data_IF_470608154212
#
_entry.id   IF_470608154212
#
_cell.length_a   1.000
_cell.length_b   1.000
_cell.length_c   1.000
_cell.angle_alpha   90.00
_cell.angle_beta   90.00
_cell.angle_gamma   90.00
#
_symmetry.space_group_name_H-M   'P 1'
#
loop_
_entity.id
_entity.type
_entity.pdbx_description
1 polymer ?
#
# COMPACT_ATOMS: atom_id res chain seq x y z
N UNK A 1 29.12 12.93 -4.76
CA UNK A 1 28.51 11.60 -4.06
C UNK A 1 28.73 11.95 -3.14
N UNK A 2 27.55 11.52 -2.29
CA UNK A 2 27.32 11.48 -0.90
C UNK A 2 27.85 10.29 0.12
N UNK A 3 28.82 10.21 0.45
CA UNK A 3 29.39 9.03 1.03
C UNK A 3 28.24 8.43 2.24
N UNK A 4 28.57 7.14 2.54
CA UNK A 4 28.52 5.81 2.98
C UNK A 4 27.15 6.35 4.85
N UNK A 5 27.56 7.79 4.97
CA UNK A 5 27.42 8.30 6.35
C UNK A 5 25.49 8.89 6.12
N UNK A 6 25.16 8.80 5.31
CA UNK A 6 23.60 9.40 5.06
C UNK A 6 22.86 8.21 4.22
N UNK A 7 23.76 7.17 3.68
CA UNK A 7 23.07 6.22 3.05
C UNK A 7 21.80 5.44 3.51
N UNK A 8 20.36 5.69 2.81
CA UNK A 8 19.49 5.48 3.27
C UNK A 8 19.30 3.66 2.63
N UNK A 9 18.67 3.08 3.71
CA UNK A 9 18.45 1.24 3.26
C UNK A 9 16.97 0.91 3.93
N UNK A 10 16.47 0.07 3.01
CA UNK A 10 15.11 -0.51 3.41
C UNK A 10 14.95 -2.09 3.24
N UNK A 11 14.62 -2.62 3.80
CA UNK A 11 14.08 -4.76 3.70
C UNK A 11 13.92 -4.72 2.40
N UNK A 12 14.56 -5.22 1.15
CA UNK A 12 14.39 -6.14 0.07
C UNK A 12 13.20 -7.32 0.59
N UNK A 13 11.47 -7.14 -0.08
CA UNK A 13 10.57 -8.16 -0.57
C UNK A 13 11.46 -9.51 -0.72
N UNK A 14 11.45 -10.64 0.35
CA UNK A 14 12.00 -11.62 -0.47
C UNK A 14 11.54 -12.75 -1.41
N UNK A 15 10.19 -11.96 -1.86
CA UNK A 15 9.33 -12.57 -2.90
C UNK A 15 8.74 -11.35 -3.33
N UNK A 16 8.02 -11.68 -4.64
CA UNK A 16 7.08 -10.64 -5.30
C UNK A 16 5.82 -10.44 -4.03
N UNK A 17 5.37 -9.27 -3.39
CA UNK A 17 4.05 -9.05 -2.49
C UNK A 17 3.35 -9.66 -3.41
N UNK A 18 2.23 -10.10 -2.50
CA UNK A 18 0.74 -11.10 -2.79
C UNK A 18 0.04 -9.55 -3.57
N UNK A 19 -0.81 -9.95 -4.12
CA UNK A 19 -1.67 -9.45 -5.06
C UNK A 19 -3.09 -10.01 -5.49
N UNK A 20 -4.16 -10.30 -4.66
CA UNK A 20 -5.18 -10.70 -4.81
C UNK A 20 -5.91 -10.26 -6.67
N UNK A 21 -5.67 -9.19 -7.42
CA UNK A 21 -5.87 -9.55 -8.55
C UNK A 21 -4.89 -10.03 -9.33
N UNK A 22 -4.07 -10.85 -9.39
CA UNK A 22 -2.44 -11.39 -10.18
C UNK A 22 -3.26 -12.71 -10.38
N UNK A 23 -2.67 -13.17 -11.37
CA UNK A 23 -2.56 -15.02 -11.41
C UNK A 23 -1.28 -15.21 -10.98
N UNK A 24 -1.26 -16.68 -10.09
CA UNK A 24 -0.78 -17.28 -9.83
C UNK A 24 -0.96 -18.63 -10.23
N UNK A 25 0.20 -19.85 -10.53
CA UNK A 25 0.24 -20.98 -10.77
C UNK A 25 0.75 -22.00 -9.93
N UNK A 26 0.58 -22.83 -9.61
CA UNK A 26 1.10 -24.14 -8.44
C UNK A 26 2.48 -23.70 -8.05
N UNK A 27 3.05 -23.62 -6.73
CA UNK A 27 4.40 -23.27 -7.02
C UNK A 27 4.79 -22.61 -6.55
N UNK A 28 4.28 -21.31 -7.15
CA UNK A 28 4.51 -19.38 -6.95
C UNK A 28 4.71 -19.11 -5.11
N UNK A 29 5.41 -18.43 -5.15
CA UNK A 29 6.15 -17.87 -3.85
C UNK A 29 5.51 -16.44 -3.89
N UNK A 30 4.65 -16.01 -2.97
CA UNK A 30 4.61 -14.53 -2.28
C UNK A 30 4.99 -14.14 -1.15
N UNK A 31 5.23 -12.81 -0.91
CA UNK A 31 5.47 -12.01 0.40
C UNK A 31 3.70 -11.57 0.80
N UNK A 32 3.52 -12.20 2.37
CA UNK A 32 2.33 -11.42 2.91
C UNK A 32 2.26 -11.67 4.28
N UNK A 33 2.11 -10.51 4.77
CA UNK A 33 2.14 -10.09 6.28
C UNK A 33 3.30 -10.92 7.16
N UNK A 34 4.10 -10.36 6.78
CA UNK A 34 5.21 -11.20 7.48
C UNK A 34 6.27 -12.59 7.00
N UNK A 35 5.57 -13.08 6.05
CA UNK A 35 5.66 -14.54 6.09
C UNK A 35 5.72 -14.60 4.27
N UNK A 36 6.56 -15.77 3.63
CA UNK A 36 6.12 -16.06 2.21
C UNK A 36 5.41 -17.53 2.50
N UNK A 37 4.36 -17.29 1.63
CA UNK A 37 3.74 -18.61 1.11
C UNK A 37 4.05 -19.06 -0.52
N UNK A 38 3.62 -20.00 -0.60
CA UNK A 38 3.53 -21.09 -1.49
C UNK A 38 2.29 -21.38 -1.98
N UNK A 39 2.01 -21.33 -3.15
CA UNK A 39 1.25 -21.38 -3.89
C UNK A 39 0.89 -22.56 -3.57
N UNK A 40 -0.49 -23.67 -3.05
CA UNK A 40 -0.47 -25.21 -3.36
C UNK A 40 -1.45 -25.51 -4.69
N UNK A 41 -2.39 -24.37 -5.27
CA UNK A 41 -3.00 -24.15 -5.99
C UNK A 41 -3.15 -23.46 -7.13
N UNK A 42 -3.51 -23.12 -8.20
CA UNK A 42 -3.77 -22.17 -9.16
C UNK A 42 -4.63 -20.71 -8.77
N UNK A 43 -4.36 -20.21 -9.68
CA UNK A 43 -5.72 -18.95 -9.35
C UNK A 43 -6.83 -19.89 -10.24
N UNK A 44 -8.00 -19.64 -9.64
CA UNK A 44 -9.12 -20.20 -10.45
C UNK A 44 -9.67 -18.98 -11.28
N UNK A 45 -9.65 -19.68 -12.90
CA UNK A 45 -9.98 -19.52 -13.68
C UNK A 45 -11.59 -19.76 -14.30
N UNK A 46 -12.36 -18.52 -14.48
CA UNK A 46 -13.62 -18.85 -14.50
C UNK A 46 -14.46 -18.69 -15.67
N UNK A 47 -15.39 -19.66 -16.24
CA UNK A 47 -15.80 -19.15 -17.59
C UNK A 47 -16.75 -18.31 -17.77
N UNK A 48 -17.05 -17.95 -19.09
CA UNK A 48 -18.18 -16.52 -19.12
C UNK A 48 -19.10 -17.45 -19.36
N UNK A 49 -19.45 -18.36 -19.25
CA UNK A 49 -20.68 -19.24 -19.28
C UNK A 49 -21.12 -19.18 -17.49
N UNK A 50 -19.86 -19.39 -16.86
CA UNK A 50 -20.07 -19.88 -14.80
C UNK A 50 -20.59 -18.41 -14.58
N UNK A 51 -19.34 -17.39 -15.55
CA UNK A 51 -20.20 -15.67 -14.84
C UNK A 51 -21.15 -15.29 -15.18
N UNK A 52 -21.44 -15.47 -16.53
CA UNK A 52 -23.30 -15.06 -16.69
C UNK A 52 -24.46 -15.44 -15.86
N UNK A 53 -24.11 -16.72 -15.10
CA UNK A 53 -25.15 -17.66 -14.23
C UNK A 53 -24.92 -17.25 -12.59
N UNK A 54 -23.64 -17.41 -12.35
CA UNK A 54 -23.45 -17.09 -11.01
C UNK A 54 -23.74 -15.00 -10.73
N UNK A 55 -23.39 -14.23 -11.41
CA UNK A 55 -23.69 -12.89 -11.61
C UNK A 55 -25.44 -12.46 -11.66
N UNK A 56 -26.16 -13.56 -11.39
CA UNK A 56 -27.39 -13.05 -11.85
C UNK A 56 -27.93 -13.67 -10.04
N UNK A 57 -27.01 -15.14 -9.66
CA UNK A 57 -27.56 -15.14 -8.25
C UNK A 57 -26.75 -15.16 -7.59
N UNK A 58 -25.69 -15.30 -7.22
CA UNK A 58 -24.48 -14.52 -6.10
C UNK A 58 -23.73 -13.39 -6.73
N UNK A 59 -22.74 -12.92 -5.74
CA UNK A 59 -21.26 -12.08 -6.07
C UNK A 59 -20.72 -13.36 -6.78
N UNK A 60 -19.78 -13.27 -7.76
CA UNK A 60 -18.76 -13.51 -8.77
C UNK A 60 -17.65 -14.04 -7.68
N UNK A 61 -16.71 -15.12 -7.15
CA UNK A 61 -16.37 -15.95 -6.60
C UNK A 61 -15.14 -14.80 -6.64
N UNK A 62 -13.93 -14.43 -5.86
CA UNK A 62 -13.31 -13.83 -6.16
C UNK A 62 -11.71 -15.24 -6.99
N UNK A 63 -10.62 -14.81 -7.55
CA UNK A 63 -10.24 -15.78 -8.49
C UNK A 63 -9.02 -15.91 -7.43
N UNK A 64 -9.07 -15.11 -6.31
CA UNK A 64 -7.72 -15.67 -4.93
C UNK A 64 -8.51 -15.52 -4.08
N UNK A 65 -7.70 -16.40 -2.75
CA UNK A 65 -7.86 -16.14 -1.72
C UNK A 65 -6.44 -14.99 -1.21
N UNK A 66 -7.34 -14.78 0.06
CA UNK A 66 -5.60 -13.96 1.02
C UNK A 66 -5.03 -15.43 1.61
N UNK A 67 -3.43 -15.08 1.61
CA UNK A 67 -2.82 -16.29 2.28
C UNK A 67 -2.63 -16.19 3.74
N UNK A 68 -3.09 -17.42 4.36
CA UNK A 68 -3.73 -17.42 5.62
C UNK A 68 -4.71 -17.07 6.20
N UNK A 69 -5.56 -16.85 4.96
CA UNK A 69 -7.36 -16.58 5.34
C UNK A 69 -7.83 -18.13 5.55
N UNK A 70 -8.96 -18.22 6.64
CA UNK A 70 -9.39 -19.51 7.20
C UNK A 70 -10.37 -20.08 6.15
N UNK A 71 -10.11 -21.65 5.82
CA UNK A 71 -11.56 -22.11 4.73
C UNK A 71 -10.79 -22.40 3.57
N UNK A 72 -9.44 -21.59 3.16
CA UNK A 72 -9.23 -21.73 1.95
C UNK A 72 -7.78 -22.38 1.87
N UNK A 73 -7.36 -23.05 0.55
CA UNK A 73 -6.58 -24.39 0.71
C UNK A 73 -5.74 -24.04 -0.74
N UNK A 74 -5.62 -22.27 -0.76
CA UNK A 74 -4.75 -22.23 -2.17
C UNK A 74 -3.00 -21.95 -1.14
N UNK A 75 -3.65 -21.17 -0.49
CA UNK A 75 -1.84 -21.25 0.11
C UNK A 75 -1.34 -22.45 1.22
N UNK A 76 0.25 -22.41 1.09
CA UNK A 76 0.77 -23.00 2.45
C UNK A 76 0.65 -22.43 3.52
N UNK A 77 1.02 -22.91 5.16
CA UNK A 77 1.10 -22.37 6.08
C UNK A 77 1.94 -20.99 6.17
N UNK A 78 2.99 -20.69 5.38
CA UNK A 78 3.20 -19.55 4.92
C UNK A 78 4.65 -19.71 6.03
N UNK A 79 5.77 -19.57 5.44
CA UNK A 79 7.04 -19.23 6.26
C UNK A 79 7.55 -18.27 6.96
N UNK A 80 7.78 -18.04 8.01
CA UNK A 80 8.31 -16.64 8.79
C UNK A 80 9.20 -15.93 8.25
N UNK A 81 9.54 -14.52 7.38
CA UNK A 81 11.02 -14.34 7.35
C UNK A 81 11.03 -12.74 8.35
N UNK A 82 12.27 -12.96 8.62
CA UNK A 82 13.27 -12.25 8.85
C UNK A 82 14.40 -12.06 8.49
N UNK A 83 14.99 -10.63 8.50
CA UNK A 83 16.49 -10.39 8.57
C UNK A 83 17.33 -11.03 9.54
N UNK A 84 18.78 -12.10 9.28
CA UNK A 84 19.44 -12.85 10.16
C UNK A 84 19.46 -11.26 11.08
N UNK A 85 20.27 -11.56 12.38
CA UNK A 85 20.74 -10.96 12.94
C UNK A 85 22.45 -10.38 12.47
N UNK A 86 22.97 -9.16 12.35
CA UNK A 86 24.10 -9.10 11.89
C UNK A 86 24.40 -9.30 10.38
N UNK A 87 23.37 -9.30 9.79
CA UNK A 87 23.55 -8.74 7.93
C UNK A 87 24.23 -7.55 7.96
N UNK A 88 24.86 -7.37 7.04
CA UNK A 88 25.59 -6.14 6.69
C UNK A 88 24.48 -5.54 5.95
N UNK A 89 24.73 -3.94 5.91
CA UNK A 89 23.34 -3.16 5.16
C UNK A 89 24.39 -3.07 3.76
N UNK A 90 25.15 -3.45 3.72
CA UNK A 90 25.73 -4.03 2.16
C UNK A 90 25.32 -4.68 1.29
N UNK A 91 24.75 -6.27 1.88
CA UNK A 91 23.77 -7.13 1.65
C UNK A 91 22.21 -7.12 0.42
N UNK A 92 22.76 -6.80 -0.32
CA UNK A 92 21.56 -6.63 -1.72
C UNK A 92 20.60 -7.82 -1.70
N UNK A 93 20.67 -9.13 -0.82
CA UNK A 93 19.99 -9.89 -0.87
C UNK A 93 18.73 -9.05 0.32
N UNK A 94 19.33 -8.58 1.16
CA UNK A 94 17.93 -8.22 2.41
C UNK A 94 18.14 -6.32 2.07
N UNK A 95 18.49 -5.68 2.09
CA UNK A 95 18.32 -4.51 2.01
C UNK A 95 18.58 -3.72 0.34
N UNK A 96 18.19 -2.95 0.41
CA UNK A 96 17.87 -2.11 -1.35
C UNK A 96 18.10 -0.67 -1.08
N UNK A 97 19.57 -0.11 -1.48
CA UNK A 97 19.57 0.92 -1.52
C UNK A 97 18.61 1.94 -1.55
N UNK A 98 18.35 3.42 -0.82
CA UNK A 98 17.44 4.47 -0.99
C UNK A 98 16.08 4.53 0.40
N UNK A 99 15.04 5.05 -0.20
CA UNK A 99 13.84 5.13 0.72
C UNK A 99 12.66 5.18 -0.12
N UNK A 100 12.12 4.04 1.01
CA UNK A 100 10.98 3.15 -0.09
C UNK A 100 9.54 4.02 1.09
N UNK A 101 9.38 4.80 1.63
CA UNK A 101 8.28 5.43 2.36
C UNK A 101 7.83 6.47 2.11
N UNK A 102 6.56 7.09 1.70
CA UNK A 102 5.89 7.75 1.01
C UNK A 102 6.54 9.63 1.59
N UNK A 103 6.64 9.84 0.84
CA UNK A 103 7.54 11.52 1.08
C UNK A 103 6.86 12.28 1.64
N UNK A 104 5.35 12.17 1.05
CA UNK A 104 4.44 13.27 1.76
C UNK A 104 4.17 13.14 2.84
N UNK A 105 3.82 11.63 3.21
CA UNK A 105 3.73 11.32 4.57
C UNK A 105 4.22 11.52 5.54
N UNK A 106 5.50 11.30 5.33
CA UNK A 106 6.92 12.05 5.81
C UNK A 106 7.12 13.14 6.19
N UNK A 107 6.63 14.58 5.31
CA UNK A 107 6.69 15.71 5.57
C UNK A 107 5.30 16.26 6.39
N UNK A 108 4.22 15.41 6.29
CA UNK A 108 2.93 15.64 6.98
C UNK A 108 3.38 14.94 9.03
N UNK A 109 4.15 14.05 8.70
CA UNK A 109 4.34 13.59 10.02
C UNK A 109 5.61 14.63 10.68
N UNK A 110 6.04 15.19 10.15
CA UNK A 110 7.14 16.10 10.49
C UNK A 110 6.73 17.76 10.78
N UNK A 111 5.41 18.07 10.26
CA UNK A 111 4.74 19.30 10.10
C UNK A 111 3.93 19.32 11.43
N UNK A 112 3.24 17.75 12.00
CA UNK A 112 2.43 17.53 13.13
C UNK A 112 2.90 17.55 14.34
N UNK A 113 4.71 16.48 14.45
CA UNK A 113 5.34 16.92 15.47
C UNK A 113 5.93 17.84 15.57
N UNK A 114 6.31 18.81 14.75
CA UNK A 114 7.06 20.57 15.19
C UNK A 114 5.70 20.62 15.76
N UNK A 115 4.51 20.71 15.62
CA UNK A 115 3.33 21.90 15.82
C UNK A 115 2.95 21.21 17.38
N UNK A 116 3.33 20.00 17.38
CA UNK A 116 2.94 19.85 18.99
C UNK A 116 4.20 20.06 20.14
N UNK A 117 5.45 19.83 19.24
CA UNK A 117 6.44 20.46 20.18
C UNK A 117 6.59 21.54 20.79
N UNK A 118 5.93 22.60 19.42
CA UNK A 118 5.84 24.16 20.24
C UNK A 118 4.89 24.87 20.48
N UNK A 119 3.88 23.82 21.33
CA UNK A 119 2.97 23.87 22.13
C UNK A 119 3.36 23.73 23.52
N UNK A 120 5.14 23.79 24.00
CA UNK A 120 5.53 23.91 25.05
C UNK A 120 5.94 25.03 24.99
N UNK A 121 6.05 25.85 24.25
CA UNK A 121 6.37 27.67 24.42
C UNK A 121 4.59 27.82 24.56
N UNK A 122 4.85 29.46 25.18
CA UNK A 122 3.93 30.55 24.89
C UNK A 122 3.61 30.51 23.98
N UNK A 123 2.31 30.82 23.67
CA UNK A 123 0.95 30.83 22.39
C UNK A 123 1.44 31.78 21.49
N UNK A 124 1.80 33.10 22.01
CA UNK A 124 2.09 34.46 21.58
C UNK A 124 3.61 33.95 20.60
N UNK A 125 4.63 33.13 21.16
CA UNK A 125 5.72 32.65 20.55
C UNK A 125 5.62 31.43 19.39
N UNK A 126 4.59 30.62 19.33
CA UNK A 126 4.78 30.20 18.13
C UNK A 126 4.79 30.36 16.64
N UNK A 127 5.60 30.25 15.87
CA UNK A 127 5.49 30.93 14.72
C UNK A 127 4.30 30.55 13.56
N UNK A 128 3.77 31.35 13.19
CA UNK A 128 2.33 30.89 12.52
C UNK A 128 2.43 30.14 11.35
N UNK A 129 3.52 30.10 11.02
CA UNK A 129 3.80 28.94 9.85
C UNK A 129 3.47 27.73 10.39
N UNK A 130 3.70 27.29 11.37
CA UNK A 130 3.76 26.25 12.13
C UNK A 130 2.04 25.90 12.54
N UNK A 131 1.25 26.68 12.94
CA UNK A 131 0.07 26.29 12.27
C UNK A 131 -0.68 26.34 11.31
N UNK A 132 -0.36 26.83 10.11
CA UNK A 132 -0.62 26.63 8.88
C UNK A 132 -0.34 25.44 8.59
N UNK A 133 0.96 24.89 9.09
CA UNK A 133 1.70 23.66 7.94
C UNK A 133 0.99 22.57 8.49
N UNK A 134 0.38 22.84 10.24
CA UNK A 134 -0.61 21.65 11.17
C UNK A 134 -1.60 21.64 10.23
N UNK A 135 -2.55 22.47 10.01
CA UNK A 135 -4.02 22.64 9.15
C UNK A 135 -3.90 22.09 7.92
N UNK A 136 -2.75 22.81 6.85
CA UNK A 136 -2.15 22.02 5.89
C UNK A 136 -2.67 20.52 5.61
N UNK A 137 -1.59 19.63 7.03
CA UNK A 137 -1.40 18.30 7.04
C UNK A 137 -2.72 17.97 7.54
N UNK A 138 -3.41 18.23 7.93
CA UNK A 138 -4.55 17.40 8.72
C UNK A 138 -5.77 17.80 7.71
N UNK A 139 -5.97 18.78 6.46
CA UNK A 139 -6.44 18.56 5.54
C UNK A 139 -6.43 17.85 4.59
N UNK A 140 -5.02 17.85 4.51
CA UNK A 140 -4.66 16.69 3.44
C UNK A 140 -4.86 15.44 3.94
N UNK A 141 -4.64 15.00 5.15
CA UNK A 141 -5.37 13.36 6.19
C UNK A 141 -6.82 13.11 5.73
N UNK A 142 -7.48 14.42 5.84
CA UNK A 142 -8.60 14.39 5.66
C UNK A 142 -9.00 13.97 4.20
N UNK A 143 -8.39 14.75 3.60
CA UNK A 143 -8.66 14.44 1.32
C UNK A 143 -8.25 13.10 1.30
N UNK A 144 -6.78 12.32 1.62
CA UNK A 144 -6.51 11.70 1.51
C UNK A 144 -7.46 10.09 2.00
N UNK A 145 -7.96 10.43 3.74
CA UNK A 145 -8.85 9.54 4.17
C UNK A 145 -10.48 9.55 2.92
N UNK A 146 -10.44 10.90 2.38
CA UNK A 146 -11.71 10.80 1.70
C UNK A 146 -11.90 10.08 0.59
N UNK A 147 -10.67 9.96 -0.19
CA UNK A 147 -10.13 9.85 -1.02
C UNK A 147 -10.30 10.67 -2.26
N UNK A 148 -10.16 12.30 -2.13
CA UNK A 148 -10.00 13.19 -2.99
C UNK A 148 -8.69 13.29 -3.36
N UNK A 149 -7.52 12.72 -2.64
CA UNK A 149 -6.25 12.97 -3.07
C UNK A 149 -5.78 11.04 -3.03
N UNK A 150 -4.85 10.66 -3.46
CA UNK A 150 -4.56 9.29 -3.77
C UNK A 150 -2.95 9.18 -3.23
N UNK A 151 -2.59 9.54 -1.92
CA UNK A 151 -1.53 9.06 -1.49
C UNK A 151 -0.92 8.59 -1.88
N UNK A 152 0.65 7.89 -2.15
CA UNK A 152 1.56 6.76 -2.83
C UNK A 152 1.29 5.80 -1.48
N UNK A 153 0.29 4.94 -0.63
CA UNK A 153 0.82 4.16 -0.27
C UNK A 153 0.07 2.80 -1.14
N UNK A 154 0.42 1.78 -0.07
CA UNK A 154 -0.04 0.24 -0.08
C UNK A 154 -1.63 0.39 -0.17
N UNK A 155 -2.21 0.06 -1.70
CA UNK A 155 -3.91 0.04 -1.68
C UNK A 155 -4.15 -0.87 -1.10
N UNK A 156 -5.22 -0.90 -0.62
CA UNK A 156 -6.26 -1.71 0.57
C UNK A 156 -6.39 -3.23 -0.66
N UNK A 157 -6.72 -4.22 -0.19
CA UNK A 157 -6.70 -5.54 -1.14
C UNK A 157 -8.27 -6.38 -0.12
N UNK A 158 -9.28 -6.35 -1.07
CA UNK A 158 -9.37 -6.18 -2.71
C UNK A 158 -9.41 -4.81 -2.54
N UNK A 159 -9.49 -4.59 -4.10
CA UNK A 159 -9.99 -3.03 -4.42
C UNK A 159 -11.42 -2.54 -4.14
N UNK A 160 -11.06 -1.76 -3.38
CA UNK A 160 -12.75 -1.44 -3.10
C UNK A 160 -13.31 -0.01 -4.17
N UNK A 161 -13.83 -0.29 -4.44
CA UNK A 161 -14.15 1.36 -5.66
C UNK A 161 -13.90 2.69 -5.18
N UNK A 162 -13.63 2.92 -6.12
CA UNK A 162 -13.59 4.64 -5.86
C UNK A 162 -14.67 5.51 -5.73
N UNK A 163 -14.51 6.71 -4.93
CA UNK A 163 -16.26 7.55 -5.11
C UNK A 163 -16.17 8.03 -6.32
N UNK A 164 -17.28 6.97 -6.96
CA UNK A 164 -17.31 8.12 -8.31
C UNK A 164 -18.27 9.61 -8.28
N UNK A 165 -17.69 10.25 -8.53
CA UNK A 165 -18.15 11.55 -8.53
C UNK A 165 -19.50 11.97 -10.03
N UNK A 166 -20.64 11.46 -10.24
CA UNK A 166 -21.39 11.66 -10.65
C UNK A 166 -21.87 13.28 -10.93
N UNK A 167 -21.72 13.78 -12.00
CA UNK A 167 -22.47 15.26 -12.30
C UNK A 167 -21.40 16.16 -13.11
N UNK A 168 -20.23 15.45 -13.48
CA UNK A 168 -19.16 16.33 -14.43
C UNK A 168 -19.49 16.24 -16.21
N UNK A 169 -20.31 17.69 -16.31
CA UNK A 169 -20.42 17.76 -18.09
C UNK A 169 -19.13 18.16 -18.59
N UNK A 170 -18.94 16.32 -19.53
CA UNK A 170 -17.53 17.14 -20.19
C UNK A 170 -18.31 17.77 -21.71
N UNK A 171 -17.98 19.00 -21.62
CA UNK A 171 -18.23 19.51 -23.09
C UNK A 171 -17.23 19.50 -24.23
N UNK A 172 -18.38 18.54 -24.72
CA UNK A 172 -18.17 18.15 -26.23
C UNK A 172 -17.11 19.62 -26.92
N UNK A 173 -15.70 19.24 -27.31
CA UNK A 173 -15.29 19.97 -27.99
C UNK A 173 -15.16 19.66 -29.55
N UNK A 174 -16.41 20.01 -30.20
CA UNK A 174 -16.54 19.84 -31.68
C UNK A 174 -15.31 20.44 -32.43
N UNK A 175 -14.30 20.31 -32.95
CA UNK A 175 -12.98 20.69 -33.39
C UNK A 175 -13.33 20.76 -34.74
N UNK A 176 -13.84 21.25 -35.97
CA UNK A 176 -14.01 21.28 -36.82
C UNK A 176 -12.73 21.49 -37.93
#
# INVERSE_FOLDING_TARGET
>A
MVGPRYALYYVAYPQPRFNIGAAYNKGDRVYYQGKVYTALQASAVYSDSYLLQVGKLQNIPPVNSFPGAPGYNQWDGGEPYAVPAGTLITDTAFWTPGDNRSQQMLQIMADLVLFYAHQRISPMSIPELRKENYREAINWLIDAGEGNITPNLPLRQPFAGNKIRYGGSVRSQYNY
#
